data_IF_369684799269
#
_entry.id   IF_369684799269
#
_cell.length_a   1.000
_cell.length_b   1.000
_cell.length_c   1.000
_cell.angle_alpha   90.00
_cell.angle_beta   90.00
_cell.angle_gamma   90.00
#
_symmetry.space_group_name_H-M   'P 1'
#
loop_
_entity.id
_entity.type
_entity.pdbx_description
1 polymer ?
#
# COMPACT_ATOMS: atom_id res chain seq x y z
N UNK A 1 7.04 10.60 30.39
CA UNK A 1 7.40 10.20 28.62
C UNK A 1 7.80 8.61 28.42
N UNK A 2 7.68 7.96 29.33
CA UNK A 2 8.10 6.56 28.38
C UNK A 2 6.59 5.93 27.82
N UNK A 3 5.79 5.94 28.50
CA UNK A 3 4.36 4.87 28.40
C UNK A 3 3.84 5.95 27.23
N UNK A 4 3.84 7.05 26.74
CA UNK A 4 3.20 7.93 25.50
C UNK A 4 3.88 7.22 23.89
N UNK A 5 5.46 7.30 24.60
CA UNK A 5 5.91 6.69 23.21
C UNK A 5 6.14 4.61 22.98
N UNK A 6 6.01 4.33 23.91
CA UNK A 6 5.45 2.53 23.94
C UNK A 6 4.22 3.02 22.88
N UNK A 7 3.05 3.60 23.97
CA UNK A 7 1.61 3.04 23.13
C UNK A 7 1.62 3.79 21.53
N UNK A 8 2.41 4.86 21.60
CA UNK A 8 2.18 5.52 19.80
C UNK A 8 3.09 4.24 19.07
N UNK A 9 4.37 3.84 19.44
CA UNK A 9 4.59 2.56 18.69
C UNK A 9 3.70 1.74 18.25
N UNK A 10 3.03 1.03 19.30
CA UNK A 10 2.35 0.12 19.22
C UNK A 10 0.82 0.56 18.07
N UNK A 11 0.41 1.89 18.57
CA UNK A 11 -0.14 2.27 16.86
C UNK A 11 0.04 2.26 15.50
N UNK A 12 1.58 2.15 15.46
CA UNK A 12 2.27 2.29 14.57
C UNK A 12 2.28 0.69 13.84
N UNK A 13 2.79 -0.18 14.78
CA UNK A 13 2.74 -1.10 14.61
C UNK A 13 1.58 -2.09 14.04
N UNK A 14 0.56 -1.61 14.97
CA UNK A 14 -1.18 -2.61 14.42
C UNK A 14 -1.49 -2.13 13.69
N UNK A 15 -1.42 -0.74 12.79
CA UNK A 15 -1.57 -0.02 11.37
C UNK A 15 -1.10 -1.03 10.78
N UNK A 16 0.04 -1.02 10.83
CA UNK A 16 1.02 -1.68 9.75
C UNK A 16 0.92 -3.31 9.31
N UNK A 17 0.54 -4.03 10.76
CA UNK A 17 -0.17 -5.36 10.78
C UNK A 17 -0.89 -5.41 9.78
N UNK A 18 -2.77 -4.64 10.15
CA UNK A 18 -3.20 -5.00 9.83
C UNK A 18 -3.38 -4.42 8.08
N UNK A 19 -2.85 -3.34 7.90
CA UNK A 19 -2.74 -2.98 6.53
C UNK A 19 -2.36 -3.73 5.53
N UNK A 20 -0.71 -4.70 5.78
CA UNK A 20 -0.18 -5.59 5.32
C UNK A 20 -0.73 -6.69 4.86
N UNK A 21 -1.58 -7.41 6.31
CA UNK A 21 -2.46 -8.56 6.56
C UNK A 21 -3.40 -8.24 5.08
N UNK A 22 -4.51 -7.50 5.03
CA UNK A 22 -5.56 -6.76 3.97
C UNK A 22 -4.99 -7.09 3.02
N UNK A 23 -3.91 -6.84 2.59
CA UNK A 23 -3.07 -6.33 1.50
C UNK A 23 -2.36 -8.38 1.05
N UNK A 24 -2.29 -8.71 2.35
CA UNK A 24 -1.70 -10.50 1.82
C UNK A 24 -3.50 -11.37 1.30
N UNK A 25 -4.32 -10.87 2.76
CA UNK A 25 -5.40 -11.64 1.75
C UNK A 25 -6.13 -11.63 0.62
N UNK A 26 -6.24 -10.12 -0.22
CA UNK A 26 -6.52 -10.02 -1.09
C UNK A 26 -5.51 -10.69 -2.26
N UNK A 27 -4.38 -10.84 -2.18
CA UNK A 27 -3.56 -11.43 -3.12
C UNK A 27 -2.98 -12.05 -2.98
N UNK A 28 -2.86 -12.93 -1.92
CA UNK A 28 -2.11 -14.43 -1.75
C UNK A 28 -2.83 -15.03 -2.28
N UNK A 29 -3.74 -15.55 -2.08
CA UNK A 29 -5.09 -17.17 -2.67
C UNK A 29 -6.08 -17.20 -4.03
N UNK A 30 -5.69 -15.55 -4.73
CA UNK A 30 -6.27 -15.13 -5.55
C UNK A 30 -6.16 -15.72 -6.93
N UNK A 31 -5.26 -16.62 -7.37
CA UNK A 31 -4.67 -17.08 -8.36
C UNK A 31 -4.94 -18.75 -8.03
N UNK A 32 -5.74 -19.02 -6.84
CA UNK A 32 -6.43 -20.34 -6.83
C UNK A 32 -7.37 -20.69 -6.59
N UNK A 33 -8.46 -19.66 -5.87
CA UNK A 33 -9.48 -18.59 -6.27
C UNK A 33 -10.58 -18.72 -7.37
N UNK A 34 -9.11 -17.80 -8.38
CA UNK A 34 -9.86 -17.70 -9.59
C UNK A 34 -9.82 -19.37 -10.80
N UNK A 35 -8.95 -20.33 -10.01
CA UNK A 35 -8.73 -21.54 -10.51
C UNK A 35 -10.26 -22.25 -10.16
N UNK A 36 -10.06 -22.09 -8.73
CA UNK A 36 -11.79 -22.62 -8.43
C UNK A 36 -12.63 -22.37 -8.99
N UNK A 37 -13.11 -20.88 -9.27
CA UNK A 37 -14.20 -20.28 -9.79
C UNK A 37 -13.83 -20.78 -11.51
N UNK A 38 -13.32 -21.45 -12.32
CA UNK A 38 -13.19 -22.35 -13.60
C UNK A 38 -12.37 -21.17 -14.83
N UNK A 39 -11.73 -20.67 -14.17
CA UNK A 39 -10.81 -19.61 -14.86
C UNK A 39 -9.59 -20.62 -15.50
N UNK A 40 -9.05 -20.11 -16.35
CA UNK A 40 -8.14 -20.68 -16.84
C UNK A 40 -6.63 -20.25 -16.84
N UNK A 41 -5.34 -20.87 -17.14
CA UNK A 41 -4.44 -20.01 -16.36
C UNK A 41 -3.94 -18.73 -17.83
N UNK A 42 -4.40 -18.55 -18.66
CA UNK A 42 -4.40 -17.13 -19.44
C UNK A 42 -5.13 -16.27 -19.04
N UNK A 43 -6.28 -16.59 -18.66
CA UNK A 43 -7.38 -15.49 -18.61
C UNK A 43 -6.74 -15.23 -16.91
N UNK A 44 -6.14 -16.31 -15.97
CA UNK A 44 -5.80 -15.79 -14.73
C UNK A 44 -4.75 -14.88 -15.04
N UNK A 45 -3.44 -14.98 -15.93
CA UNK A 45 -2.22 -14.54 -16.04
C UNK A 45 -3.08 -13.04 -16.55
N UNK A 46 -3.49 -12.99 -17.50
CA UNK A 46 -4.70 -11.04 -18.42
C UNK A 46 -4.97 -10.41 -17.52
N UNK A 47 -5.58 -10.75 -16.40
CA UNK A 47 -6.66 -10.44 -15.50
C UNK A 47 -5.08 -9.55 -14.31
N UNK A 48 -4.39 -10.48 -14.16
CA UNK A 48 -3.05 -10.06 -13.33
C UNK A 48 -2.39 -8.80 -13.79
N UNK A 49 -2.14 -9.56 -15.03
CA UNK A 49 -1.21 -8.22 -15.66
C UNK A 49 -1.90 -6.84 -16.10
N UNK A 50 -3.60 -7.05 -15.92
CA UNK A 50 -4.13 -6.10 -16.06
C UNK A 50 -4.55 -5.19 -15.02
N UNK A 51 -4.32 -5.86 -13.78
CA UNK A 51 -4.60 -5.35 -12.57
C UNK A 51 -3.18 -4.33 -11.99
N UNK A 52 -1.74 -5.29 -12.84
CA UNK A 52 -0.45 -4.29 -12.63
C UNK A 52 -0.54 -2.90 -13.52
N UNK A 53 -1.04 -2.91 -14.52
CA UNK A 53 -1.10 -1.89 -15.13
C UNK A 53 -2.57 -0.89 -14.87
N UNK A 54 -3.09 -0.99 -14.48
CA UNK A 54 -3.96 -0.28 -13.24
C UNK A 54 -3.25 0.35 -12.43
N UNK A 55 -2.67 -0.55 -11.55
CA UNK A 55 -2.20 -0.21 -10.52
C UNK A 55 -1.08 1.38 -10.40
N UNK A 56 -0.35 0.53 -11.64
CA UNK A 56 0.37 1.99 -11.97
C UNK A 56 0.01 3.50 -12.33
N UNK A 57 -1.47 3.30 -12.98
CA UNK A 57 -2.14 4.22 -13.33
C UNK A 57 -2.98 5.13 -11.94
N UNK A 58 -3.02 3.91 -11.05
CA UNK A 58 -4.14 4.82 -9.73
C UNK A 58 -2.88 5.20 -8.78
N UNK A 59 -1.84 4.78 -8.98
CA UNK A 59 -0.54 4.76 -7.94
C UNK A 59 0.08 6.74 -8.27
N UNK A 60 -0.37 6.73 -9.83
CA UNK A 60 -0.42 8.32 -9.91
C UNK A 60 -1.71 9.32 -9.35
N UNK A 61 -2.74 8.62 -9.58
CA UNK A 61 -3.89 9.33 -8.60
C UNK A 61 -3.53 10.00 -7.18
N UNK A 62 -3.35 8.39 -6.65
CA UNK A 62 -3.50 8.38 -5.10
C UNK A 62 -2.12 9.71 -5.14
N UNK A 63 -0.71 9.39 -5.36
CA UNK A 63 -0.22 10.26 -5.35
C UNK A 63 -0.52 11.63 -5.82
N UNK A 64 -0.81 12.29 -6.47
CA UNK A 64 -1.53 13.85 -6.85
C UNK A 64 -2.81 13.83 -5.60
N UNK A 65 -3.71 13.05 -5.44
CA UNK A 65 -4.38 12.95 -4.11
C UNK A 65 -3.80 13.32 -3.09
N UNK A 66 -2.99 13.15 -2.73
CA UNK A 66 -2.15 12.74 -1.15
C UNK A 66 -1.23 14.16 -0.92
N UNK A 67 -1.16 14.79 -2.23
CA UNK A 67 -0.33 16.35 -2.27
C UNK A 67 -1.23 17.69 -1.86
N UNK A 68 -3.00 16.50 -2.14
CA UNK A 68 -3.97 17.79 -2.22
C UNK A 68 -4.27 17.69 -1.05
N UNK A 69 -4.69 16.37 -0.28
CA UNK A 69 -5.84 16.40 0.44
C UNK A 69 -4.68 15.62 1.32
N UNK A 70 -3.78 15.63 2.01
CA UNK A 70 -2.66 15.04 2.70
C UNK A 70 -3.08 13.14 2.77
N UNK A 71 -2.07 12.77 3.64
CA UNK A 71 -2.02 11.57 3.08
C UNK A 71 -3.26 10.42 4.34
N UNK A 72 -3.43 11.06 5.54
CA UNK A 72 -4.43 10.74 6.32
C UNK A 72 -6.25 10.84 5.64
N UNK A 73 -6.29 11.74 4.74
CA UNK A 73 -7.37 11.79 3.86
C UNK A 73 -7.68 10.84 2.84
N UNK A 74 -6.38 11.00 1.80
CA UNK A 74 -6.31 10.48 0.97
C UNK A 74 -6.11 8.29 0.93
N UNK A 75 -5.38 8.22 1.80
CA UNK A 75 -5.41 6.70 2.73
C UNK A 75 -6.97 6.25 3.11
N UNK A 76 -8.03 6.77 3.60
CA UNK A 76 -9.37 6.99 3.93
C UNK A 76 -10.39 7.06 2.87
N UNK A 77 -10.34 7.82 1.68
CA UNK A 77 -10.87 7.76 0.79
C UNK A 77 -10.70 6.59 -0.08
N UNK A 78 -9.66 6.20 -0.11
CA UNK A 78 -9.26 5.33 -1.05
C UNK A 78 -9.44 3.79 -0.56
N UNK A 79 -9.10 3.27 0.63
CA UNK A 79 -9.87 2.23 1.24
C UNK A 79 -11.06 2.25 1.28
N UNK A 80 -11.73 3.41 1.41
CA UNK A 80 -13.90 2.92 1.51
C UNK A 80 -13.69 2.87 -0.21
N UNK A 81 -13.42 3.78 -0.75
CA UNK A 81 -13.28 3.08 -2.54
C UNK A 81 -12.97 2.03 -2.60
N UNK A 82 -11.65 1.06 -1.99
CA UNK A 82 -11.95 -0.30 -2.56
C UNK A 82 -12.85 -1.37 -1.83
N UNK A 83 -12.86 -0.79 -0.60
CA UNK A 83 -13.95 -1.80 0.00
C UNK A 83 -15.58 -1.98 -0.81
N UNK A 84 -15.92 -0.47 -1.03
CA UNK A 84 -17.33 -0.65 -1.96
C UNK A 84 -17.13 -1.61 -3.05
N UNK A 85 -15.73 -1.29 -3.89
CA UNK A 85 -15.87 -2.08 -5.17
C UNK A 85 -15.03 -3.90 -4.55
N UNK A 86 -14.42 -3.61 -3.61
CA UNK A 86 -14.30 -5.47 -3.29
C UNK A 86 -15.82 -5.70 -2.69
N UNK A 87 -16.82 -5.30 -2.71
CA UNK A 87 -18.34 -5.61 -2.64
C UNK A 87 -18.65 -6.51 -3.45
N UNK A 88 -18.23 -5.82 -4.74
CA UNK A 88 -18.52 -6.58 -6.41
C UNK A 88 -17.49 -7.90 -6.38
N UNK A 89 -16.87 -7.94 -5.63
CA UNK A 89 -16.08 -9.98 -5.74
C UNK A 89 -17.47 -10.93 -4.91
N UNK A 90 -18.03 -10.35 -4.18
CA UNK A 90 -18.98 -11.31 -3.47
C UNK A 90 -20.02 -11.84 -4.87
N UNK A 91 -20.60 -10.85 -5.67
CA UNK A 91 -21.82 -10.84 -6.53
C UNK A 91 -21.23 -11.21 -8.02
N UNK A 92 -20.16 -11.16 -8.28
CA UNK A 92 -19.64 -11.24 -9.81
C UNK A 92 -18.74 -12.56 -10.00
N UNK A 93 -18.99 -13.39 -8.80
CA UNK A 93 -18.37 -14.72 -9.14
C UNK A 93 -18.60 -15.58 -10.58
N UNK A 94 -17.41 -15.55 -11.36
CA UNK A 94 -17.49 -16.52 -12.62
C UNK A 94 -17.59 -15.48 -13.90
N UNK A 95 -17.72 -14.66 -13.54
CA UNK A 95 -18.19 -13.51 -14.68
C UNK A 95 -17.17 -12.86 -14.81
N UNK A 96 -16.81 -12.05 -15.99
CA UNK A 96 -15.43 -11.08 -16.47
C UNK A 96 -15.38 -10.04 -15.78
N UNK A 97 -16.67 -9.65 -14.95
CA UNK A 97 -16.53 -8.86 -14.35
C UNK A 97 -15.92 -8.69 -13.18
N UNK A 98 -15.97 -9.90 -12.95
CA UNK A 98 -14.70 -10.38 -11.48
C UNK A 98 -13.60 -9.91 -11.44
N UNK A 99 -12.74 -10.50 -12.82
CA UNK A 99 -11.43 -9.83 -13.25
C UNK A 99 -11.19 -8.49 -12.98
N UNK A 100 -11.76 -7.22 -13.44
CA UNK A 100 -11.96 -6.08 -13.27
C UNK A 100 -12.16 -5.67 -12.01
N UNK A 101 -13.42 -5.88 -10.98
CA UNK A 101 -13.40 -5.46 -9.69
C UNK A 101 -12.00 -5.70 -8.84
N UNK A 102 -11.84 -7.06 -9.23
CA UNK A 102 -10.38 -7.58 -8.40
C UNK A 102 -9.15 -6.55 -8.84
N UNK A 103 -8.66 -6.58 -10.22
CA UNK A 103 -7.86 -5.71 -10.52
C UNK A 103 -7.99 -4.48 -9.78
N UNK A 104 -9.29 -3.29 -10.02
CA UNK A 104 -9.38 -2.16 -9.50
C UNK A 104 -8.81 -2.29 -7.69
N UNK A 105 -9.73 -3.15 -7.17
CA UNK A 105 -9.40 -3.25 -5.96
C UNK A 105 -7.91 -3.29 -5.29
N UNK A 106 -7.24 -4.50 -5.78
CA UNK A 106 -5.74 -4.87 -5.78
C UNK A 106 -4.98 -3.38 -6.26
N UNK A 107 -5.20 -2.78 -7.15
CA UNK A 107 -4.23 -1.39 -7.69
C UNK A 107 -4.83 -0.69 -6.61
N UNK A 108 -5.80 -0.55 -6.23
CA UNK A 108 -5.69 1.06 -5.13
C UNK A 108 -5.00 0.63 -3.89
N UNK A 109 -5.33 -0.87 -3.63
CA UNK A 109 -4.27 -1.62 -2.14
C UNK A 109 -3.09 -1.37 -3.08
N UNK A 110 -2.50 -1.26 -3.95
CA UNK A 110 -1.33 -1.68 -3.97
C UNK A 110 -0.42 0.15 -3.85
N UNK A 111 -1.61 0.62 -4.76
CA UNK A 111 -1.18 2.28 -5.00
C UNK A 111 -1.24 2.82 -3.57
N UNK A 112 -1.80 1.94 -2.35
CA UNK A 112 -1.41 3.11 -1.03
C UNK A 112 -0.58 2.49 -0.18
N UNK A 113 -0.02 1.38 -0.75
CA UNK A 113 1.61 1.05 -0.23
C UNK A 113 2.93 2.12 0.11
N UNK A 114 3.05 2.78 -0.63
CA UNK A 114 4.24 4.12 -0.74
C UNK A 114 3.47 5.22 0.36
N UNK A 115 2.51 5.05 0.58
CA UNK A 115 1.67 6.29 1.23
C UNK A 115 1.92 5.48 2.88
N UNK A 116 1.98 4.66 3.16
CA UNK A 116 2.28 4.04 4.24
C UNK A 116 3.83 3.63 5.03
N UNK A 117 4.47 3.67 3.46
CA UNK A 117 6.16 4.29 3.74
C UNK A 117 6.60 4.58 4.08
N UNK A 118 6.14 6.40 3.22
CA UNK A 118 5.93 7.73 3.71
C UNK A 118 5.33 7.66 5.56
N UNK A 119 4.55 7.07 6.26
CA UNK A 119 4.08 7.62 7.25
C UNK A 119 5.10 7.00 8.49
N UNK A 120 5.43 5.61 7.69
CA UNK A 120 6.73 5.10 8.19
C UNK A 120 8.38 5.83 8.62
N UNK A 121 8.35 6.83 7.61
CA UNK A 121 9.26 7.36 7.31
C UNK A 121 9.38 9.00 8.32
N UNK A 122 7.82 9.68 7.86
CA UNK A 122 7.75 10.20 8.95
C UNK A 122 7.21 9.79 10.62
N UNK A 123 7.52 8.73 11.22
CA UNK A 123 7.65 8.46 12.05
C UNK A 123 8.36 8.66 12.95
N UNK A 124 8.41 9.24 14.28
CA UNK A 124 9.45 9.04 15.17
C UNK A 124 10.33 8.01 15.84
N UNK A 125 10.40 6.85 14.67
CA UNK A 125 10.58 5.60 15.13
C UNK A 125 11.62 5.21 13.64
N UNK A 126 12.68 4.27 14.10
CA UNK A 126 13.46 3.93 12.79
C UNK A 126 12.55 3.47 11.41
N UNK A 127 12.35 3.85 10.64
CA UNK A 127 11.69 3.33 9.37
C UNK A 127 11.82 1.82 9.08
N UNK A 128 12.49 1.12 9.50
CA UNK A 128 12.70 -0.42 9.36
C UNK A 128 12.12 -1.44 10.42
N UNK A 129 12.11 -0.43 11.68
CA UNK A 129 11.40 -1.18 12.56
C UNK A 129 10.09 -1.34 12.58
N UNK A 130 9.11 0.31 11.99
CA UNK A 130 7.96 -0.18 11.66
C UNK A 130 7.47 -0.72 10.74
N UNK A 131 8.76 -0.66 9.39
CA UNK A 131 8.42 -1.48 8.36
C UNK A 131 8.34 -2.95 8.41
N UNK A 132 9.20 -3.41 9.24
CA UNK A 132 9.21 -4.98 9.36
C UNK A 132 7.52 -5.62 10.11
N UNK A 133 7.25 -4.84 10.92
CA UNK A 133 5.70 -5.20 11.09
C UNK A 133 5.37 -5.63 10.34
N UNK A 134 4.93 -4.63 9.14
CA UNK A 134 3.99 -4.44 7.79
C UNK A 134 4.20 -5.68 7.34
N UNK A 135 5.98 -6.58 7.30
CA UNK A 135 6.45 -7.98 6.55
C UNK A 135 5.83 -9.28 7.68
N UNK A 136 5.68 -8.84 8.84
CA UNK A 136 4.84 -9.61 9.93
C UNK A 136 3.62 -9.81 9.14
N UNK A 137 2.64 -8.66 9.46
CA UNK A 137 1.14 -8.77 8.95
C UNK A 137 0.98 -9.04 7.87
N UNK A 138 1.96 -8.81 6.80
CA UNK A 138 1.47 -9.87 5.37
C UNK A 138 1.74 -11.51 5.43
N UNK A 139 2.86 -11.66 5.83
CA UNK A 139 3.26 -13.25 6.48
C UNK A 139 1.90 -14.03 7.29
N UNK A 140 1.42 -13.41 8.17
CA UNK A 140 0.56 -13.63 9.23
C UNK A 140 -0.61 -13.88 8.18
N UNK A 141 -0.66 -12.71 7.21
CA UNK A 141 -2.02 -12.76 6.46
C UNK A 141 -2.14 -13.68 5.19
N UNK A 142 -1.08 -13.92 5.13
CA UNK A 142 -0.88 -15.38 4.11
C UNK A 142 -1.52 -16.50 4.37
N UNK A 143 -0.72 -16.99 5.75
CA UNK A 143 -1.00 -17.86 6.53
C UNK A 143 -2.84 -17.81 7.13
N UNK A 144 -3.31 -17.16 7.47
CA UNK A 144 -4.81 -17.01 7.84
C UNK A 144 -5.62 -17.28 6.89
N UNK A 145 -5.03 -16.56 5.97
CA UNK A 145 -5.50 -16.25 4.64
C UNK A 145 -5.88 -18.03 4.44
N UNK A 146 -4.75 -18.93 4.39
CA UNK A 146 -5.31 -20.37 4.10
C UNK A 146 -5.76 -21.42 4.48
N UNK A 147 -5.53 -20.73 6.18
CA UNK A 147 -6.66 -21.46 7.08
C UNK A 147 -7.89 -21.04 7.18
N UNK A 148 -8.47 -20.00 6.55
CA UNK A 148 -9.65 -19.53 6.49
C UNK A 148 -10.23 -19.91 4.80
N UNK A 149 -9.30 -20.30 3.82
CA UNK A 149 -9.93 -20.73 2.86
C UNK A 149 -10.00 -22.48 3.13
N UNK A 150 -9.20 -22.75 3.76
CA UNK A 150 -9.55 -24.04 3.60
C UNK A 150 -10.98 -24.78 4.42
N UNK A 151 -10.82 -23.98 6.20
CA UNK A 151 -11.77 -24.15 7.20
C UNK A 151 -13.32 -23.76 6.69
N UNK A 152 -13.55 -22.19 6.26
CA UNK A 152 -14.58 -21.90 6.20
C UNK A 152 -14.99 -21.54 4.89
N UNK A 153 -14.41 -20.89 3.86
CA UNK A 153 -14.97 -21.07 2.33
C UNK A 153 -14.02 -20.12 1.93
N UNK A 154 -13.86 -20.52 0.76
CA UNK A 154 -12.72 -19.42 -0.94
C UNK A 154 -13.20 -18.32 -0.77
N UNK A 155 -14.65 -17.81 -0.12
CA UNK A 155 -15.13 -16.25 0.14
C UNK A 155 -14.82 -15.76 1.01
N UNK A 156 -13.85 -16.33 1.75
CA UNK A 156 -14.44 -15.43 3.19
C UNK A 156 -12.34 -14.99 3.40
N UNK A 157 -11.67 -14.93 2.56
CA UNK A 157 -10.64 -14.25 2.39
C UNK A 157 -10.96 -12.88 1.57
N UNK A 158 -12.07 -12.62 1.87
CA UNK A 158 -12.20 -11.43 1.00
C UNK A 158 -13.18 -9.98 2.60
N UNK A 159 -13.61 -11.38 3.11
CA UNK A 159 -14.05 -10.48 4.20
C UNK A 159 -12.52 -10.53 5.29
N UNK A 160 -12.27 -11.33 5.47
CA UNK A 160 -10.82 -11.08 5.99
C UNK A 160 -10.05 -9.87 5.66
N UNK A 161 -10.08 -9.68 4.48
CA UNK A 161 -9.52 -8.67 3.69
C UNK A 161 -10.35 -7.00 4.25
N UNK A 162 -11.62 -7.07 3.76
CA UNK A 162 -11.88 -5.76 4.52
C UNK A 162 -12.22 -5.85 5.66
N UNK A 163 -12.27 -6.95 6.68
CA UNK A 163 -12.03 -6.59 8.23
C UNK A 163 -10.55 -5.86 8.68
N UNK A 164 -9.56 -6.31 8.04
CA UNK A 164 -8.44 -5.78 7.90
C UNK A 164 -8.40 -4.06 7.96
N UNK A 165 -8.96 -4.23 6.68
CA UNK A 165 -8.59 -2.96 5.76
C UNK A 165 -9.17 -2.00 6.37
N UNK A 166 -10.29 -2.38 7.06
CA UNK A 166 -11.17 -1.27 7.65
C UNK A 166 -10.48 -1.04 9.51
N UNK A 167 -10.12 -2.29 10.20
CA UNK A 167 -9.29 -2.36 10.92
C UNK A 167 -8.18 -1.01 10.78
N UNK A 168 -7.84 -1.20 10.12
CA UNK A 168 -6.28 -0.27 9.53
C UNK A 168 -6.80 1.33 9.63
N UNK A 169 -8.21 1.86 8.79
CA UNK A 169 -8.52 2.95 8.86
C UNK A 169 -8.70 3.34 10.50
N UNK A 170 -9.02 2.62 11.10
CA UNK A 170 -9.39 2.92 12.84
C UNK A 170 -7.85 3.62 13.62
N UNK A 171 -7.03 2.26 12.89
CA UNK A 171 -5.81 2.63 13.71
C UNK A 171 -4.98 3.72 13.03
N UNK A 172 -5.39 4.47 11.39
CA UNK A 172 -4.85 5.10 10.88
C UNK A 172 -5.09 6.67 11.67
N UNK A 173 -6.43 6.92 12.54
CA UNK A 173 -6.84 7.92 13.43
C UNK A 173 -6.37 7.98 14.74
N UNK A 174 -5.85 6.56 15.17
CA UNK A 174 -4.81 7.09 16.39
C UNK A 174 -3.47 7.65 16.51
N UNK A 175 -3.32 7.73 15.17
CA UNK A 175 -1.75 7.59 14.69
C UNK A 175 -1.44 9.08 14.66
N UNK A 176 -0.63 10.00 14.85
CA UNK A 176 -0.51 11.89 14.80
C UNK A 176 -0.29 11.58 13.30
N UNK A 177 -0.76 13.16 13.09
CA UNK A 177 -0.67 13.39 11.40
C UNK A 177 0.42 13.41 11.51
N UNK A 178 1.19 13.02 10.14
CA UNK A 178 2.32 13.39 9.14
C UNK A 178 2.11 14.55 9.18
N UNK A 179 3.41 15.10 9.98
CA UNK A 179 3.80 16.83 9.12
C UNK A 179 4.02 16.77 7.50
N UNK A 180 3.47 17.49 6.90
CA UNK A 180 3.78 17.54 5.45
C UNK A 180 5.02 17.92 5.39
N UNK A 181 5.89 17.27 4.59
CA UNK A 181 6.99 18.17 4.73
C UNK A 181 6.97 19.05 3.80
N UNK A 182 7.25 20.13 4.22
CA UNK A 182 7.56 21.49 3.65
C UNK A 182 8.14 21.32 2.35
N UNK A 183 7.73 21.12 1.36
CA UNK A 183 8.33 21.52 -0.13
C UNK A 183 8.73 22.91 -0.08
N UNK A 184 9.60 23.12 0.99
CA UNK A 184 10.62 23.78 0.23
C UNK A 184 10.75 24.12 -1.24
N UNK A 185 9.95 25.15 -1.64
CA UNK A 185 10.88 25.16 -3.44
C UNK A 185 12.25 25.91 -3.31
N UNK A 186 12.88 25.78 -2.21
CA UNK A 186 14.04 25.98 -2.58
C UNK A 186 15.27 25.11 -3.21
N UNK A 187 14.81 25.40 -4.46
CA UNK A 187 15.85 24.52 -5.55
C UNK A 187 17.38 25.00 -4.96
N UNK A 188 18.16 24.58 -4.24
CA UNK A 188 19.35 25.08 -4.49
C UNK A 188 19.83 25.57 -5.89
N UNK A 189 19.94 26.96 -5.49
CA UNK A 189 19.94 27.71 -7.02
C UNK A 189 21.85 27.04 -7.25
N UNK A 190 21.58 26.73 -8.42
CA UNK A 190 22.95 25.78 -8.67
C UNK A 190 23.98 27.60 -8.81
N UNK A 191 25.09 27.32 -7.47
CA UNK A 191 26.28 28.16 -7.45
C UNK A 191 27.23 27.60 -8.88
N UNK A 192 26.54 28.32 -10.04
CA UNK A 192 27.90 28.70 -11.09
C UNK A 192 28.95 28.98 -10.15
N UNK A 193 30.25 28.46 -9.94
CA UNK A 193 31.09 28.56 -10.01
C UNK A 193 31.51 29.14 -11.51
N UNK A 194 31.78 30.59 -11.21
CA UNK A 194 32.53 31.12 -12.26
C UNK A 194 34.14 30.34 -12.14
N UNK A 195 34.24 29.47 -13.12
CA UNK A 195 35.79 29.33 -13.98
C UNK A 195 36.10 30.20 -14.55
N UNK A 196 36.54 30.95 -13.07
CA UNK A 196 37.35 32.63 -14.04
C UNK A 196 38.65 32.01 -13.78
N UNK A 197 39.63 32.22 -15.00
CA UNK A 197 41.20 32.03 -14.87
C UNK A 197 41.73 31.10 -15.04
N UNK A 198 42.34 31.15 -16.34
CA UNK A 198 43.36 31.00 -16.80
C UNK A 198 44.37 30.91 -15.80
N UNK A 199 45.62 29.87 -16.25
CA UNK A 199 47.29 29.61 -15.96
C UNK A 199 47.21 28.13 -15.71
N UNK A 200 47.94 28.08 -16.78
CA UNK A 200 49.12 26.89 -16.39
C UNK A 200 49.33 25.32 -16.49
N UNK A 201 49.02 25.41 -17.78
CA UNK A 201 50.23 23.98 -18.61
C UNK A 201 51.33 24.80 -18.67
N UNK A 202 52.44 23.97 -17.61
CA UNK A 202 53.67 23.77 -18.20
C UNK A 202 54.49 22.97 -16.70
N UNK A 203 55.16 21.96 -17.58
CA UNK A 203 56.50 20.89 -16.86
C UNK A 203 55.84 19.75 -16.21
N UNK A 204 55.40 18.78 -16.76
CA UNK A 204 56.31 17.18 -16.49
C UNK A 204 55.94 16.87 -17.87
N UNK A 205 58.32 17.10 -17.87
CA UNK A 205 58.39 15.64 -18.47
C UNK A 205 59.09 14.62 -17.62
#
# INVERSE_FOLDING_TARGET
>A
MGYFKERLYQQYVILFIFYFMSMAALSSLITVYMRDIGKNGSEISFILILSNIIALIIQGLIGYSNEQWGTRKTVTIYVLISAVISMGLFFFTGNWLFGLVYGLANAITLGLAPLFDVLAANSPYRFGQIRLWGTIGYAAGQQISGIIYDFLSPKSIFILYLACYFASIVFLYTVPKPEQPIVSSEQPAEKKEEISGGHTIRNIF
#
